data_IF_979294523712
#
_entry.id   IF_979294523712
#
_cell.length_a   1.000
_cell.length_b   1.000
_cell.length_c   1.000
_cell.angle_alpha   90.00
_cell.angle_beta   90.00
_cell.angle_gamma   90.00
#
_symmetry.space_group_name_H-M   'P 1'
#
loop_
_entity.id
_entity.type
_entity.pdbx_description
1 polymer ?
#
# COMPACT_ATOMS: atom_id res chain seq x y z
N UNK A 1 15.95 -2.05 -7.02
CA UNK A 1 15.30 -2.96 -6.64
C UNK A 1 13.72 -3.85 -6.01
N UNK A 2 14.07 -3.43 -4.79
CA UNK A 2 12.79 -3.52 -3.38
C UNK A 2 11.80 -2.40 -3.66
N UNK A 3 11.76 -1.20 -4.30
CA UNK A 3 10.64 -0.67 -4.41
C UNK A 3 10.26 -0.63 -5.97
N UNK A 4 10.85 -1.79 -6.78
CA UNK A 4 10.39 -2.60 -8.04
C UNK A 4 9.38 -3.48 -7.87
N UNK A 5 10.11 -4.39 -6.80
CA UNK A 5 9.46 -5.84 -6.34
C UNK A 5 8.06 -5.79 -5.55
N UNK A 6 8.43 -4.59 -4.40
CA UNK A 6 7.17 -4.16 -3.86
C UNK A 6 6.45 -3.09 -4.67
N UNK A 7 5.95 -2.71 -5.71
CA UNK A 7 5.16 -2.09 -6.39
C UNK A 7 4.54 -3.13 -7.26
N UNK A 8 5.37 -4.30 -8.04
CA UNK A 8 4.80 -5.30 -8.81
C UNK A 8 3.58 -5.73 -7.75
N UNK A 9 4.51 -6.78 -6.83
CA UNK A 9 3.72 -7.09 -5.76
C UNK A 9 2.23 -6.16 -4.84
N UNK A 10 2.32 -4.96 -4.85
CA UNK A 10 1.06 -4.32 -4.22
C UNK A 10 0.27 -4.07 -5.66
N UNK A 11 0.72 -3.91 -6.87
CA UNK A 11 0.06 -3.76 -8.16
C UNK A 11 -0.98 -5.55 -8.14
N UNK A 12 -0.31 -6.40 -8.29
CA UNK A 12 -1.01 -7.70 -8.40
C UNK A 12 -1.45 -7.96 -7.18
N UNK A 13 -1.59 -7.43 -5.75
CA UNK A 13 -2.13 -8.15 -4.98
C UNK A 13 -3.95 -7.40 -4.74
N UNK A 14 -4.47 -6.37 -5.71
CA UNK A 14 -5.44 -5.84 -5.81
C UNK A 14 -6.39 -6.93 -6.52
N UNK A 15 -6.05 -7.57 -7.70
CA UNK A 15 -6.79 -7.95 -8.56
C UNK A 15 -6.52 -9.63 -7.89
N UNK A 16 -5.99 -10.01 -6.55
CA UNK A 16 -5.95 -11.15 -6.15
C UNK A 16 -7.25 -11.44 -5.24
N UNK A 17 -7.56 -9.87 -4.57
CA UNK A 17 -8.09 -10.11 -3.59
C UNK A 17 -9.88 -10.60 -3.46
N UNK A 18 -9.85 -11.07 -2.38
CA UNK A 18 -11.44 -11.77 -2.31
C UNK A 18 -12.06 -10.28 -2.21
N UNK A 19 -13.31 -10.54 -3.42
CA UNK A 19 -14.54 -9.36 -3.06
C UNK A 19 -15.84 -9.63 -2.20
N UNK A 20 -16.06 -8.88 -1.97
CA UNK A 20 -17.23 -9.36 -1.06
C UNK A 20 -18.64 -9.44 -1.62
N UNK A 21 -19.31 -10.56 -0.97
CA UNK A 21 -20.92 -10.80 -1.55
C UNK A 21 -21.69 -9.65 -2.65
N UNK A 22 -22.03 -9.50 -3.87
CA UNK A 22 -23.43 -7.82 -3.66
C UNK A 22 -24.53 -7.95 -2.88
N UNK A 23 -24.34 -9.57 -2.05
CA UNK A 23 -25.35 -8.67 -1.15
C UNK A 23 -25.08 -9.02 0.56
N UNK A 24 -26.26 -8.34 1.23
CA UNK A 24 -26.06 -8.37 2.48
C UNK A 24 -24.97 -7.24 3.41
N UNK A 25 -25.57 -6.94 4.50
CA UNK A 25 -24.74 -5.87 5.19
C UNK A 25 -23.03 -5.91 5.01
N UNK A 26 -22.61 -4.85 5.54
CA UNK A 26 -21.12 -4.79 5.52
C UNK A 26 -20.23 -5.76 6.06
N UNK A 27 -20.99 -7.18 7.33
CA UNK A 27 -20.32 -7.66 8.35
C UNK A 27 -20.06 -9.13 7.40
N UNK A 28 -21.53 -9.27 6.77
CA UNK A 28 -21.75 -10.50 5.58
C UNK A 28 -21.01 -10.22 4.62
N UNK A 29 -20.47 -8.81 3.97
CA UNK A 29 -19.25 -8.64 3.01
C UNK A 29 -18.30 -9.04 3.59
N UNK A 30 -17.67 -8.61 4.58
CA UNK A 30 -16.54 -8.97 5.16
C UNK A 30 -15.93 -10.38 5.26
N UNK A 31 -16.83 -11.09 6.19
CA UNK A 31 -17.07 -12.52 6.70
C UNK A 31 -16.90 -12.86 5.40
N UNK A 32 -17.44 -13.29 3.84
CA UNK A 32 -17.36 -13.49 3.38
C UNK A 32 -16.05 -13.99 2.01
N UNK A 33 -15.37 -12.41 2.24
CA UNK A 33 -13.95 -12.25 2.36
C UNK A 33 -13.13 -13.17 3.18
N UNK A 34 -13.48 -13.11 4.52
CA UNK A 34 -12.19 -13.47 5.79
C UNK A 34 -12.36 -14.95 5.52
N UNK A 35 -13.12 -15.55 4.72
CA UNK A 35 -13.66 -17.38 4.75
C UNK A 35 -13.07 -17.93 3.29
N UNK A 36 -13.02 -16.81 1.77
CA UNK A 36 -12.19 -17.07 1.40
C UNK A 36 -10.96 -17.57 1.24
N UNK A 37 -10.70 -19.03 0.05
CA UNK A 37 -9.65 -19.47 -0.03
C UNK A 37 -8.67 -18.90 -0.44
N UNK A 38 -8.75 -17.38 -1.11
CA UNK A 38 -7.76 -16.60 -1.97
C UNK A 38 -7.28 -15.41 -0.45
N UNK A 39 -7.80 -15.52 0.30
CA UNK A 39 -7.23 -14.65 1.67
C UNK A 39 -6.15 -14.63 1.34
N UNK A 40 -5.54 -15.60 1.96
CA UNK A 40 -4.19 -15.77 2.39
C UNK A 40 -2.81 -15.57 1.29
N UNK A 41 -2.85 -16.24 0.35
CA UNK A 41 -2.32 -16.00 -0.86
C UNK A 41 -2.35 -14.26 -1.22
N UNK A 42 -3.47 -13.94 -1.72
CA UNK A 42 -3.47 -12.43 -1.73
C UNK A 42 -2.92 -11.61 -0.26
N UNK A 43 -2.99 -11.73 0.21
CA UNK A 43 -2.96 -10.94 1.73
C UNK A 43 -1.06 -11.27 1.38
N UNK A 44 -0.43 -12.64 1.51
CA UNK A 44 0.73 -12.76 1.24
C UNK A 44 1.73 -11.70 0.43
N UNK A 45 0.83 -11.87 -1.08
CA UNK A 45 1.42 -10.90 -1.83
C UNK A 45 1.39 -9.59 -1.75
N UNK A 46 0.22 -8.70 -1.10
CA UNK A 46 0.46 -7.40 -0.55
C UNK A 46 1.07 -7.17 0.48
N UNK A 47 1.61 -8.23 1.62
CA UNK A 47 2.61 -8.25 3.07
C UNK A 47 3.98 -7.78 2.07
N UNK A 48 4.21 -8.79 1.16
CA UNK A 48 5.32 -8.96 0.30
C UNK A 48 5.47 -7.14 -0.12
N UNK A 49 4.42 -7.28 -1.00
CA UNK A 49 4.62 -5.21 -1.43
C UNK A 49 4.86 -4.54 -0.39
N UNK A 50 4.36 -4.33 0.84
CA UNK A 50 4.45 -3.58 1.54
C UNK A 50 5.45 -3.63 2.15
N UNK A 51 6.45 -5.16 2.90
CA UNK A 51 7.48 -5.08 3.21
C UNK A 51 8.63 -4.51 2.49
N UNK A 52 8.75 -4.90 0.85
CA UNK A 52 9.64 -4.22 0.14
C UNK A 52 9.73 -2.80 0.11
N UNK A 53 8.65 -2.13 -0.24
CA UNK A 53 8.72 -0.90 0.07
C UNK A 53 9.41 -0.32 1.37
N UNK A 54 8.61 -0.95 2.49
CA UNK A 54 9.21 -0.36 3.98
C UNK A 54 10.74 -0.34 3.74
N UNK A 55 11.59 -1.55 3.63
CA UNK A 55 13.02 -2.03 3.11
C UNK A 55 13.76 -1.06 2.09
N UNK A 56 13.04 -0.89 1.07
CA UNK A 56 13.61 0.38 0.15
C UNK A 56 13.81 1.51 0.70
N UNK A 57 12.57 2.30 0.91
CA UNK A 57 12.43 3.26 2.06
C UNK A 57 13.58 3.60 2.93
N UNK A 58 13.77 2.38 3.79
CA UNK A 58 14.98 2.54 4.76
C UNK A 58 16.32 2.33 3.83
N UNK A 59 16.51 1.68 3.15
CA UNK A 59 17.55 1.40 2.44
C UNK A 59 17.76 3.32 1.94
N UNK A 60 17.12 3.40 1.03
CA UNK A 60 17.26 5.04 0.64
C UNK A 60 17.85 6.11 2.04
N UNK A 61 17.68 6.14 3.43
CA UNK A 61 18.24 6.56 3.78
C UNK A 61 19.58 6.63 4.00
N UNK A 62 20.35 5.85 3.57
CA UNK A 62 21.92 6.05 3.10
C UNK A 62 22.30 6.95 2.06
N UNK A 63 21.28 6.70 1.12
CA UNK A 63 21.58 7.87 0.17
C UNK A 63 21.46 9.72 0.64
N UNK A 64 23.05 10.03 0.22
CA UNK A 64 22.99 11.35 0.80
C UNK A 64 21.94 12.45 -0.30
N UNK A 65 22.03 12.13 -1.40
CA UNK A 65 21.42 13.19 -2.42
C UNK A 65 20.19 13.32 -2.03
N UNK A 66 19.62 11.99 -1.57
CA UNK A 66 18.00 11.40 -1.64
C UNK A 66 17.42 12.21 0.04
N UNK A 67 18.48 12.24 0.83
CA UNK A 67 18.67 12.77 2.09
C UNK A 67 18.58 14.50 1.93
N UNK A 68 19.26 14.48 1.43
CA UNK A 68 19.18 16.65 1.39
C UNK A 68 17.47 16.81 0.57
N UNK A 69 17.50 15.88 -0.43
CA UNK A 69 16.14 16.30 -1.11
C UNK A 69 14.40 15.88 -0.24
N UNK A 70 15.00 15.24 0.34
CA UNK A 70 13.68 14.41 0.96
C UNK A 70 13.70 14.45 2.53
N UNK A 71 14.58 14.13 3.26
CA UNK A 71 15.30 14.51 4.63
C UNK A 71 14.05 14.14 5.12
N UNK A 72 13.03 14.97 6.38
CA UNK A 72 12.01 14.51 7.14
C UNK A 72 10.88 13.72 6.54
N UNK A 73 10.85 14.00 5.54
CA UNK A 73 9.79 13.43 4.49
C UNK A 73 9.75 11.42 4.32
N UNK A 74 11.49 11.45 3.75
CA UNK A 74 12.05 9.80 4.17
C UNK A 74 11.75 9.17 5.28
N UNK A 75 11.93 10.00 6.45
CA UNK A 75 11.78 9.36 7.32
C UNK A 75 10.63 8.78 8.03
N UNK A 76 9.48 10.18 7.99
CA UNK A 76 8.08 9.90 8.38
C UNK A 76 7.43 8.31 7.46
N UNK A 77 7.62 8.51 6.01
CA UNK A 77 7.42 7.97 4.94
C UNK A 77 8.03 6.49 5.41
N UNK A 78 9.44 6.06 6.13
CA UNK A 78 9.85 4.75 6.43
C UNK A 78 9.21 3.73 7.41
N UNK A 79 8.69 5.12 8.68
CA UNK A 79 7.88 4.99 9.38
C UNK A 79 6.31 4.24 9.28
N UNK A 80 5.80 5.08 8.34
CA UNK A 80 4.59 4.30 7.82
C UNK A 80 4.43 3.74 7.25
N UNK A 81 5.41 3.29 6.21
CA UNK A 81 5.47 2.00 5.61
C UNK A 81 5.94 1.18 6.73
N UNK A 82 6.43 0.79 7.55
CA UNK A 82 7.24 -0.32 8.51
C UNK A 82 5.56 -0.46 9.44
N UNK A 83 4.84 0.47 9.76
CA UNK A 83 3.63 0.65 10.35
C UNK A 83 2.48 -0.26 9.58
N UNK A 84 2.42 0.52 8.29
CA UNK A 84 1.75 -0.28 7.16
C UNK A 84 2.15 -1.86 7.43
N UNK A 85 3.45 -2.13 7.12
CA UNK A 85 3.76 -3.80 7.49
C UNK A 85 3.51 -4.56 7.97
N UNK A 86 3.35 -4.12 9.46
CA UNK A 86 2.88 -4.44 10.74
C UNK A 86 1.39 -4.72 10.34
N UNK A 87 0.67 -3.82 9.67
CA UNK A 87 -0.80 -3.87 9.98
C UNK A 87 -1.33 -4.41 8.76
N UNK A 88 -0.41 -5.03 8.05
CA UNK A 88 -0.84 -6.29 6.86
C UNK A 88 -0.50 -7.48 7.21
N UNK A 89 -0.05 -7.58 8.17
CA UNK A 89 0.17 -8.72 9.21
C UNK A 89 -1.11 -8.52 10.24
N UNK A 90 -1.09 -8.04 10.97
CA UNK A 90 -2.86 -7.88 11.77
C UNK A 90 -3.86 -7.96 10.40
N UNK A 91 -3.76 -7.64 8.74
CA UNK A 91 -4.97 -7.89 8.22
C UNK A 91 -4.87 -9.36 7.61
N UNK A 92 -3.69 -10.10 7.33
CA UNK A 92 -3.83 -11.15 7.03
C UNK A 92 -4.39 -12.11 8.52
N UNK A 93 -4.02 -12.02 9.22
CA UNK A 93 -4.69 -13.10 10.83
C UNK A 93 -6.25 -12.50 10.72
N UNK A 94 -6.99 -11.53 10.79
CA UNK A 94 -8.09 -11.06 10.47
C UNK A 94 -8.95 -12.16 10.58
N UNK A 95 -8.72 -13.35 8.99
CA UNK A 95 -9.43 -14.45 8.90
C UNK A 95 -9.35 -15.64 9.69
N UNK A 96 -8.81 -15.57 10.65
CA UNK A 96 -8.49 -16.42 11.91
C UNK A 96 -9.82 -16.19 13.03
N UNK A 97 -10.06 -15.02 12.60
CA UNK A 97 -11.52 -14.51 13.29
C UNK A 97 -12.97 -14.28 12.51
N UNK A 98 -13.31 -15.10 11.44
CA UNK A 98 -13.78 -15.01 10.38
C UNK A 98 -15.45 -15.59 11.46
N UNK A 99 -15.33 -16.32 11.81
CA UNK A 99 -16.38 -16.55 12.92
C UNK A 99 -16.94 -16.01 14.16
N UNK A 100 -16.02 -15.06 14.56
CA UNK A 100 -16.77 -14.10 15.35
C UNK A 100 -17.33 -12.78 14.65
N UNK A 101 -17.01 -12.36 13.55
CA UNK A 101 -17.51 -11.60 12.66
C UNK A 101 -18.64 -11.99 12.18
N UNK A 102 -19.01 -13.46 12.06
CA UNK A 102 -20.34 -13.98 11.24
C UNK A 102 -21.12 -13.74 12.40
N UNK A 103 -21.09 -13.24 13.74
CA UNK A 103 -22.29 -13.31 14.77
C UNK A 103 -22.44 -11.97 15.00
N UNK A 104 -21.59 -10.95 14.24
CA UNK A 104 -21.78 -9.42 14.61
C UNK A 104 -20.97 -9.34 15.70
N UNK A 105 -20.09 -10.03 16.19
CA UNK A 105 -19.06 -9.83 17.34
C UNK A 105 -17.55 -9.47 17.10
N UNK A 106 -17.24 -8.45 17.68
CA UNK A 106 -16.11 -8.03 17.93
C UNK A 106 -14.88 -8.08 18.23
N UNK A 107 -13.95 -8.80 18.16
CA UNK A 107 -12.63 -8.94 18.84
C UNK A 107 -11.47 -7.72 18.69
N UNK A 108 -10.40 -7.73 20.15
CA UNK A 108 -9.34 -6.80 19.85
C UNK A 108 -8.35 -6.96 18.24
N UNK A 109 -8.82 -8.51 18.05
CA UNK A 109 -7.63 -8.45 16.43
C UNK A 109 -8.58 -7.98 15.74
N UNK A 110 -10.19 -8.57 15.33
CA UNK A 110 -10.87 -7.41 14.85
C UNK A 110 -10.85 -6.09 14.72
N UNK A 111 -11.08 -5.66 16.03
CA UNK A 111 -10.68 -3.87 15.83
C UNK A 111 -9.98 -2.82 15.50
N UNK A 112 -8.60 -3.48 15.53
CA UNK A 112 -6.68 -3.69 15.19
C UNK A 112 -7.14 -3.91 13.68
N UNK A 113 -7.55 -4.56 12.79
CA UNK A 113 -7.85 -4.53 11.78
C UNK A 113 -8.86 -3.46 11.18
N UNK A 114 -10.13 -3.09 11.66
CA UNK A 114 -10.23 -2.36 11.76
C UNK A 114 -10.12 -0.74 11.46
N UNK A 115 -8.79 -0.73 12.45
CA UNK A 115 -7.46 0.35 12.43
C UNK A 115 -6.99 0.44 10.86
N UNK A 116 -6.37 -0.81 11.21
CA UNK A 116 -5.58 -0.64 9.97
C UNK A 116 -6.76 -0.40 8.69
N UNK A 117 -7.57 -0.75 8.40
CA UNK A 117 -8.33 -0.54 6.99
C UNK A 117 -8.46 1.24 7.16
N UNK A 118 -8.43 2.04 8.71
CA UNK A 118 -9.59 2.78 8.16
C UNK A 118 -8.61 4.09 8.61
N UNK A 119 -6.96 4.02 9.34
CA UNK A 119 -6.07 4.75 9.38
C UNK A 119 -4.95 4.25 8.72
N UNK A 120 -4.52 3.34 8.92
CA UNK A 120 -2.90 2.65 8.90
C UNK A 120 -3.69 2.93 6.79
N UNK A 121 -4.24 2.35 5.99
CA UNK A 121 -4.09 2.09 4.70
C UNK A 121 -4.16 3.95 4.44
N UNK A 122 -4.66 4.51 4.92
CA UNK A 122 -5.14 6.08 4.35
C UNK A 122 -3.87 6.65 4.47
N UNK A 123 -2.84 6.42 5.53
CA UNK A 123 -1.69 6.90 5.58
C UNK A 123 -0.53 6.76 4.68
N UNK A 124 -0.94 5.21 4.46
CA UNK A 124 0.21 4.70 3.58
C UNK A 124 -0.32 5.21 2.10
N UNK A 125 -1.66 5.70 1.22
CA UNK A 125 -2.12 6.23 0.55
C UNK A 125 -1.42 7.39 0.41
N UNK A 126 -1.55 8.18 1.41
CA UNK A 126 -1.56 9.59 1.70
C UNK A 126 0.30 9.70 1.39
N UNK A 127 0.53 8.82 2.22
CA UNK A 127 2.56 8.86 1.78
C UNK A 127 2.75 8.48 0.83
N UNK A 128 2.82 8.11 -0.03
CA UNK A 128 2.74 7.37 -1.48
C UNK A 128 2.19 8.82 -2.70
N UNK A 129 1.43 9.74 -2.03
CA UNK A 129 1.09 10.71 -2.44
C UNK A 129 2.00 11.77 -2.72
N UNK A 130 2.54 11.69 -1.74
CA UNK A 130 3.39 12.63 -1.22
C UNK A 130 4.65 12.26 -1.33
N UNK A 131 5.36 11.43 -1.63
CA UNK A 131 6.55 10.72 -1.84
C UNK A 131 6.82 11.04 -3.67
N UNK A 132 5.45 11.10 -4.20
CA UNK A 132 5.47 10.80 -5.67
C UNK A 132 5.52 12.06 -5.87
N UNK A 133 4.86 13.41 -5.24
CA UNK A 133 5.12 14.53 -5.50
C UNK A 133 6.39 15.13 -5.45
N UNK A 134 6.59 15.04 -3.87
CA UNK A 134 7.68 16.02 -3.41
C UNK A 134 9.52 14.92 -4.16
N UNK A 135 9.18 13.51 -4.73
CA UNK A 135 9.80 13.32 -5.36
C UNK A 135 10.30 13.71 -6.87
N UNK A 136 9.01 13.33 -7.62
CA UNK A 136 9.15 14.09 -9.06
C UNK A 136 9.30 14.78 -9.15
N UNK A 137 8.43 16.22 -8.32
CA UNK A 137 9.29 17.61 -8.18
C UNK A 137 10.88 17.90 -8.54
N UNK A 138 11.22 17.43 -7.34
CA UNK A 138 12.69 17.58 -7.24
C UNK A 138 13.53 16.60 -7.59
N UNK A 139 12.86 15.36 -8.86
CA UNK A 139 13.69 14.62 -9.34
C UNK A 139 14.52 13.23 -8.07
N UNK A 140 13.89 13.46 -6.87
CA UNK A 140 14.81 12.60 -6.13
C UNK A 140 14.44 11.03 -6.32
N UNK A 141 13.05 11.02 -6.68
CA UNK A 141 12.62 9.71 -6.50
C UNK A 141 11.63 9.93 -7.65
N UNK A 142 12.09 9.23 -8.62
CA UNK A 142 11.20 9.12 -10.22
C UNK A 142 11.70 10.20 -10.70
N UNK A 143 10.31 10.85 -11.76
CA UNK A 143 10.83 12.19 -12.34
C UNK A 143 8.94 12.66 -12.48
N UNK A 144 8.90 13.65 -13.15
CA UNK A 144 7.63 14.25 -13.21
C UNK A 144 6.82 14.37 -14.25
N UNK A 145 6.99 12.81 -14.99
CA UNK A 145 6.14 12.22 -16.01
C UNK A 145 5.26 10.91 -15.04
N UNK A 146 6.07 10.11 -14.22
CA UNK A 146 5.35 9.46 -13.44
C UNK A 146 4.55 9.90 -12.21
N UNK A 147 5.22 10.59 -11.86
CA UNK A 147 4.45 11.75 -10.67
C UNK A 147 3.17 11.27 -10.55
N UNK A 148 2.18 11.38 -11.61
CA UNK A 148 0.61 11.39 -11.21
C UNK A 148 -0.04 10.13 -11.05
N UNK A 149 1.27 8.65 -11.80
CA UNK A 149 0.76 8.13 -10.75
C UNK A 149 1.11 7.54 -9.46
N UNK A 150 1.72 8.05 -8.96
CA UNK A 150 1.61 8.08 -7.85
C UNK A 150 1.04 8.67 -6.67
N UNK A 151 0.44 10.05 -7.02
CA UNK A 151 -0.43 10.73 -6.25
C UNK A 151 -1.63 10.10 -6.87
N UNK A 152 -2.06 10.01 -8.05
CA UNK A 152 -3.67 9.49 -8.06
C UNK A 152 -3.74 8.09 -7.45
N UNK A 153 -3.00 7.32 -7.78
CA UNK A 153 -3.06 6.13 -6.94
C UNK A 153 -3.08 5.97 -5.61
N UNK A 154 -2.51 6.73 -5.05
CA UNK A 154 -2.35 7.06 -3.58
C UNK A 154 -3.40 7.58 -3.18
N UNK A 155 -3.79 8.62 -3.71
CA UNK A 155 -5.46 9.26 -3.11
C UNK A 155 -6.24 8.21 -3.25
N UNK A 156 -6.18 7.68 -4.37
CA UNK A 156 -7.75 6.90 -4.37
C UNK A 156 -7.28 5.62 -3.20
N UNK A 157 -6.53 5.19 -3.37
CA UNK A 157 -6.14 4.07 -2.11
C UNK A 157 -6.45 4.69 -0.80
N UNK A 158 -6.45 5.92 -0.39
CA UNK A 158 -6.62 6.46 0.99
C UNK A 158 -7.43 6.46 1.12
N UNK A 159 -8.38 7.26 0.02
CA UNK A 159 -10.04 7.09 0.19
C UNK A 159 -10.87 6.18 -0.03
N UNK A 160 -10.89 5.24 -0.63
CA UNK A 160 -11.38 4.29 -0.43
C UNK A 160 -11.31 3.26 0.68
N UNK A 161 -9.96 3.34 1.08
CA UNK A 161 -9.68 2.50 2.40
C UNK A 161 -10.26 3.06 3.56
N UNK A 162 -9.80 4.94 4.02
CA UNK A 162 -10.57 5.43 5.04
C UNK A 162 -12.43 5.78 4.51
N UNK A 163 -12.72 5.05 3.81
CA UNK A 163 -14.38 4.75 3.53
C UNK A 163 -14.81 3.32 3.46
N UNK A 164 -14.15 2.55 3.08
CA UNK A 164 -14.17 1.16 3.15
C UNK A 164 -15.32 0.21 4.30
N UNK A 165 -15.20 0.90 5.44
CA UNK A 165 -15.90 -0.03 6.50
C UNK A 165 -17.49 0.93 7.04
N UNK A 166 -17.63 2.12 5.77
CA UNK A 166 -18.92 2.62 6.02
C UNK A 166 -19.58 3.21 4.51
N UNK A 167 -19.26 2.89 3.32
CA UNK A 167 -20.06 3.01 2.64
C UNK A 167 -19.40 2.46 1.39
N UNK A 168 -19.98 2.21 0.01
CA UNK A 168 -19.46 1.46 -0.69
C UNK A 168 -19.10 2.31 -2.22
N UNK A 169 -19.22 3.67 -1.66
CA UNK A 169 -19.77 4.70 -3.07
C UNK A 169 -17.61 4.88 -3.56
N UNK A 170 -17.03 4.52 -2.89
CA UNK A 170 -15.44 4.80 -3.43
C UNK A 170 -14.86 3.27 -3.59
N UNK A 171 -15.51 2.36 -3.64
CA UNK A 171 -14.86 0.79 -4.19
C UNK A 171 -14.05 0.93 -5.36
N UNK A 172 -15.05 1.40 -6.21
CA UNK A 172 -14.42 1.62 -7.72
C UNK A 172 -13.18 2.46 -7.74
N UNK A 173 -12.29 2.63 -6.83
CA UNK A 173 -11.40 3.74 -6.34
C UNK A 173 -10.07 2.59 -6.29
N UNK A 174 -10.18 1.11 -5.56
CA UNK A 174 -9.55 -0.22 -5.37
C UNK A 174 -8.59 -0.04 -6.76
N UNK A 175 -9.13 -0.43 -8.00
CA UNK A 175 -8.19 -0.79 -9.08
C UNK A 175 -7.48 0.23 -9.97
N UNK A 176 -7.72 1.83 -9.37
CA UNK A 176 -7.34 3.04 -9.64
C UNK A 176 -5.82 3.16 -8.06
N UNK A 177 -5.90 2.88 -7.34
CA UNK A 177 -4.98 1.67 -6.53
C UNK A 177 -3.50 1.77 -6.68
N UNK A 178 -4.16 0.84 -7.97
CA UNK A 178 -3.24 -0.07 -8.57
C UNK A 178 -2.13 0.75 -9.34
N UNK A 179 -2.23 2.29 -9.73
CA UNK A 179 -1.14 3.28 -10.14
C UNK A 179 0.04 3.18 -9.12
N UNK A 180 -0.51 3.44 -7.45
CA UNK A 180 0.65 3.81 -6.90
C UNK A 180 1.51 2.09 -6.79
N UNK A 181 1.21 1.28 -7.28
CA UNK A 181 2.15 0.32 -7.72
C UNK A 181 3.20 0.73 -8.78
N UNK A 182 2.17 0.70 -9.71
CA UNK A 182 3.14 1.26 -11.25
C UNK A 182 3.80 2.44 -10.59
N UNK A 183 3.78 3.57 -10.04
CA UNK A 183 4.85 4.32 -9.80
C UNK A 183 5.39 4.15 -9.27
N UNK A 184 5.59 3.14 -8.08
CA UNK A 184 6.77 2.01 -7.43
C UNK A 184 7.84 1.57 -8.39
N UNK A 185 7.27 0.81 -9.24
CA UNK A 185 8.05 0.15 -10.35
C UNK A 185 8.69 1.22 -10.80
N UNK A 186 7.91 1.90 -11.37
CA UNK A 186 8.82 3.48 -12.20
C UNK A 186 9.96 4.01 -11.38
N UNK A 187 9.46 4.14 -10.66
CA UNK A 187 10.08 5.09 -9.48
C UNK A 187 11.36 3.82 -9.37
N UNK A 188 11.18 2.93 -8.89
CA UNK A 188 12.53 1.89 -8.89
C UNK A 188 13.27 1.69 -9.71
N UNK A 189 13.05 1.61 -11.49
CA UNK A 189 13.30 1.29 -12.38
C UNK A 189 14.24 2.34 -12.84
N UNK A 190 13.60 4.01 -12.84
CA UNK A 190 14.45 5.38 -13.08
C UNK A 190 15.75 5.13 -12.17
N UNK A 191 16.03 4.98 -10.73
CA UNK A 191 16.62 4.89 -9.87
C UNK A 191 17.65 3.76 -10.17
N UNK A 192 17.66 2.50 -10.66
CA UNK A 192 18.61 1.92 -11.23
C UNK A 192 18.99 2.31 -12.86
N UNK A 193 18.61 2.80 -13.78
CA UNK A 193 19.20 3.54 -14.90
C UNK A 193 19.94 4.50 -14.34
N UNK A 194 19.38 5.65 -13.24
CA UNK A 194 20.37 6.46 -13.16
C UNK A 194 22.03 6.24 -12.70
N UNK A 195 21.85 5.00 -11.35
CA UNK A 195 22.95 4.45 -11.46
C UNK A 195 24.27 3.94 -12.42
N UNK A 196 23.03 3.20 -12.67
CA UNK A 196 24.07 2.32 -14.43
C UNK A 196 24.87 3.56 -15.31
N UNK A 197 24.33 4.82 -15.35
CA UNK A 197 24.97 5.95 -15.85
C UNK A 197 26.26 6.36 -15.37
N UNK A 198 25.83 6.49 -14.09
CA UNK A 198 26.98 6.92 -12.91
C UNK A 198 28.16 6.30 -13.18
N UNK A 199 28.13 4.88 -13.48
CA UNK A 199 29.22 4.27 -13.46
C UNK A 199 29.88 3.55 -14.93
N UNK A 200 29.21 4.39 -16.32
CA UNK A 200 29.65 4.58 -17.22
C UNK A 200 30.86 5.41 -17.37
N UNK A 201 31.93 4.87 -17.90
CA UNK A 201 33.06 5.94 -17.91
C UNK A 201 32.91 6.55 -19.45
#
# INVERSE_FOLDING_TARGET
>A
MLLTVGGAAFFAGGPLHPEGGDAGDRTEQLHSMLVDPAWYPAHLVALLGFACVAAGLLALRGDPEIGVRLGRLLQISAVVAVVATLGAVVHLFAATRAADVAHGGTTPLIAAFMGVETVVNPAWGLMIATLAVAGGVTRSLGNRIVLPLGLVGGLAFALATATIAFVDTFDPLFPVAGLAGVWLVATGVVGLNRRAEEVRP
#
